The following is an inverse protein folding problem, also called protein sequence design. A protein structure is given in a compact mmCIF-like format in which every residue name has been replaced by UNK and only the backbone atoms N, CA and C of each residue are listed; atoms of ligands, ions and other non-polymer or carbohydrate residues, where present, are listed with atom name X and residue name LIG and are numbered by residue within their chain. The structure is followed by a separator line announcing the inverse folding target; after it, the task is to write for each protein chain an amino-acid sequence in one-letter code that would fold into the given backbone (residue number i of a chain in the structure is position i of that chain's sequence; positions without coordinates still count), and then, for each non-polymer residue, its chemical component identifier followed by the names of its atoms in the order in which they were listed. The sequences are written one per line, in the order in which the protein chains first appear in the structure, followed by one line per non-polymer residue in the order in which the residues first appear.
data_IF_132275256277
#
_entry.id   IF_132275256277
#
_cell.length_a   1.000
_cell.length_b   1.000
_cell.length_c   1.000
_cell.angle_alpha   90.00
_cell.angle_beta   90.00
_cell.angle_gamma   90.00
#
_symmetry.space_group_name_H-M   'P 1'
#
loop_
_entity.id
_entity.type
_entity.pdbx_description
1 polymer ?
#
# COMPACT_ATOMS: atom_id res chain seq x y z
N UNK A 1 -18.48 -51.12 2.11
CA UNK A 1 -18.27 -50.09 1.02
C UNK A 1 -19.77 -49.61 1.23
N UNK A 2 -20.00 -48.51 0.67
CA UNK A 2 -20.95 -47.14 1.00
C UNK A 2 -21.00 -46.44 2.17
N UNK A 3 -20.47 -45.21 1.95
CA UNK A 3 -21.15 -44.01 3.32
C UNK A 3 -20.14 -42.67 2.00
N UNK A 4 -21.04 -42.35 1.25
CA UNK A 4 -20.85 -40.93 0.70
C UNK A 4 -22.34 -40.33 -0.13
N UNK A 5 -23.15 -39.63 0.42
CA UNK A 5 -23.48 -38.95 -0.58
C UNK A 5 -24.80 -37.56 0.86
N UNK A 6 -24.27 -36.33 0.84
CA UNK A 6 -25.14 -35.84 1.63
C UNK A 6 -24.26 -34.21 1.60
N UNK A 7 -23.77 -33.63 0.24
CA UNK A 7 -23.53 -32.17 0.26
C UNK A 7 -23.78 -31.78 -1.05
N UNK A 8 -25.02 -31.75 -1.39
CA UNK A 8 -25.38 -30.72 -2.44
C UNK A 8 -26.64 -30.53 -2.48
N UNK A 9 -26.94 -29.60 -1.04
CA UNK A 9 -28.58 -29.20 -1.17
C UNK A 9 -28.55 -27.29 -0.55
N UNK A 10 -27.44 -26.96 -1.11
CA UNK A 10 -27.59 -25.43 -0.33
C UNK A 10 -27.13 -24.37 -1.32
N UNK A 11 -27.26 -24.29 -2.68
CA UNK A 11 -27.18 -23.27 -3.53
C UNK A 11 -28.66 -22.68 -4.13
N UNK A 12 -30.01 -23.79 -3.89
CA UNK A 12 -31.21 -23.12 -4.30
C UNK A 12 -32.15 -21.75 -3.50
N UNK A 13 -31.45 -22.25 -1.82
CA UNK A 13 -32.03 -21.16 -0.78
C UNK A 13 -31.73 -19.67 -0.69
N UNK A 14 -30.62 -19.26 -1.64
CA UNK A 14 -30.21 -18.18 -1.99
C UNK A 14 -30.69 -17.20 -2.85
N UNK A 15 -31.29 -17.89 -4.08
CA UNK A 15 -32.11 -17.22 -5.26
C UNK A 15 -33.60 -16.66 -4.94
N UNK A 16 -34.02 -17.23 -3.66
CA UNK A 16 -35.50 -16.64 -3.22
C UNK A 16 -35.00 -15.74 -2.35
N UNK A 17 -33.96 -14.89 -2.25
CA UNK A 17 -33.97 -13.51 -1.56
C UNK A 17 -34.01 -12.36 -2.07
N UNK A 18 -34.17 -12.70 -3.54
CA UNK A 18 -34.34 -11.37 -4.58
C UNK A 18 -35.58 -10.59 -4.64
N UNK A 19 -36.22 -10.12 -3.94
CA UNK A 19 -37.39 -9.53 -4.14
C UNK A 19 -36.71 -8.12 -3.99
N UNK A 20 -36.83 -6.93 -4.89
CA UNK A 20 -36.02 -5.84 -4.66
C UNK A 20 -36.90 -4.92 -3.53
N UNK A 21 -37.79 -5.13 -2.79
CA UNK A 21 -38.37 -4.69 -2.02
C UNK A 21 -38.25 -5.10 -0.55
N UNK A 22 -37.20 -6.34 -0.40
CA UNK A 22 -36.79 -6.54 0.83
C UNK A 22 -34.94 -6.26 0.93
N UNK A 23 -34.33 -5.96 -0.45
CA UNK A 23 -33.22 -5.56 -0.38
C UNK A 23 -32.92 -3.88 0.10
N UNK A 24 -34.69 -3.32 -0.34
CA UNK A 24 -34.54 -1.87 0.33
C UNK A 24 -34.98 -2.15 2.06
N UNK A 25 -35.39 -3.04 2.69
CA UNK A 25 -35.18 -3.38 4.04
C UNK A 25 -33.96 -3.70 4.74
N UNK A 26 -33.26 -4.07 4.05
CA UNK A 26 -32.20 -4.78 4.21
C UNK A 26 -31.15 -3.65 4.30
N UNK A 27 -31.09 -2.99 3.25
CA UNK A 27 -30.45 -1.63 3.29
C UNK A 27 -30.42 -0.60 4.25
N UNK A 28 -31.72 -0.68 4.76
CA UNK A 28 -31.97 0.34 5.91
C UNK A 28 -31.55 -0.17 7.20
N UNK A 29 -32.08 -1.35 7.36
CA UNK A 29 -31.30 -2.04 8.47
C UNK A 29 -30.02 -2.11 8.74
N UNK A 30 -28.79 -1.96 7.85
CA UNK A 30 -27.80 -1.98 7.29
C UNK A 30 -27.20 -0.54 7.71
N UNK A 31 -27.69 0.69 7.17
CA UNK A 31 -27.96 1.70 7.65
C UNK A 31 -28.09 2.20 8.75
N UNK A 32 -28.79 1.50 9.51
CA UNK A 32 -29.14 1.46 10.77
C UNK A 32 -28.05 1.10 11.70
N UNK A 33 -27.26 0.38 11.72
CA UNK A 33 -25.97 -0.55 12.38
C UNK A 33 -24.67 0.07 11.82
N UNK A 34 -24.92 1.09 11.04
CA UNK A 34 -23.49 1.94 10.69
C UNK A 34 -22.91 1.47 9.38
N UNK A 35 -23.55 0.94 8.68
CA UNK A 35 -22.67 0.25 7.61
C UNK A 35 -23.28 0.70 6.05
N UNK A 36 -22.61 1.72 5.77
CA UNK A 36 -23.03 2.46 4.75
C UNK A 36 -22.43 1.66 3.57
N UNK A 37 -23.45 1.11 2.89
CA UNK A 37 -23.50 0.59 1.11
C UNK A 37 -23.94 1.34 0.02
N UNK A 38 -22.96 1.62 -0.80
CA UNK A 38 -23.05 2.27 -2.14
C UNK A 38 -23.49 1.50 -3.67
N UNK A 39 -24.30 1.51 -4.14
CA UNK A 39 -24.85 0.74 -5.33
C UNK A 39 -24.05 1.29 -6.41
N UNK A 40 -23.09 -0.12 -6.63
CA UNK A 40 -22.16 -0.18 -8.25
C UNK A 40 -21.21 -1.14 -7.90
N UNK A 41 -21.32 -1.48 -9.15
CA UNK A 41 -20.23 -2.66 -9.36
C UNK A 41 -18.85 -2.88 -9.03
N UNK A 42 -18.71 -2.42 -8.02
CA UNK A 42 -17.23 -2.50 -7.12
C UNK A 42 -16.90 -4.03 -6.82
N UNK A 43 -16.09 -4.62 -7.36
CA UNK A 43 -14.89 -5.39 -6.75
C UNK A 43 -14.52 -5.51 -5.43
N UNK A 44 -15.86 -5.71 -4.02
CA UNK A 44 -14.95 -5.92 -3.24
C UNK A 44 -13.60 -6.55 -3.61
N UNK A 45 -12.62 -6.06 -3.61
CA UNK A 45 -11.74 -6.83 -2.73
C UNK A 45 -11.71 -6.64 -1.19
N UNK A 46 -11.73 -7.53 -0.51
CA UNK A 46 -12.21 -8.10 0.58
C UNK A 46 -11.05 -7.48 1.18
N UNK A 47 -10.77 -6.16 2.15
CA UNK A 47 -9.91 -5.96 3.14
C UNK A 47 -9.53 -6.89 4.18
N UNK A 48 -10.59 -7.66 4.53
CA UNK A 48 -10.52 -8.21 6.02
C UNK A 48 -9.96 -10.13 5.36
N UNK A 49 -9.39 -9.88 4.27
CA UNK A 49 -8.23 -11.28 3.66
C UNK A 49 -7.22 -10.58 3.29
N UNK A 50 -6.83 -9.82 3.15
CA UNK A 50 -5.33 -9.08 3.17
C UNK A 50 -5.14 -9.25 4.57
N UNK A 51 -5.54 -9.42 5.21
CA UNK A 51 -4.83 -9.72 6.82
C UNK A 51 -4.55 -11.17 6.84
N UNK A 52 -5.88 -11.99 6.16
CA UNK A 52 -5.39 -13.61 6.31
C UNK A 52 -4.29 -14.04 5.42
N UNK A 53 -4.22 -13.63 4.27
CA UNK A 53 -3.14 -13.69 3.24
C UNK A 53 -2.18 -13.59 4.21
N UNK A 54 -1.76 -12.31 4.93
CA UNK A 54 -0.36 -11.89 5.70
C UNK A 54 -0.20 -12.91 6.25
N UNK A 55 -0.92 -13.26 7.08
CA UNK A 55 -0.71 -14.25 8.60
C UNK A 55 -0.51 -15.74 8.11
N UNK A 56 -0.97 -16.13 6.87
CA UNK A 56 -0.66 -16.90 6.32
C UNK A 56 0.95 -17.26 5.44
N UNK A 57 1.12 -15.81 5.37
CA UNK A 57 2.64 -16.21 4.43
C UNK A 57 3.59 -15.58 5.70
N UNK A 58 3.79 -15.32 6.90
CA UNK A 58 4.36 -15.52 8.20
C UNK A 58 5.29 -14.08 8.33
N UNK A 59 4.44 -13.24 7.58
CA UNK A 59 5.15 -12.21 7.41
C UNK A 59 4.87 -10.94 8.33
N UNK A 60 6.50 -10.72 8.42
CA UNK A 60 6.95 -9.27 9.72
C UNK A 60 6.10 -8.16 9.67
N UNK A 61 5.85 -7.31 10.98
CA UNK A 61 4.95 -6.49 11.37
C UNK A 61 5.38 -5.13 10.75
N UNK A 62 6.20 -5.33 9.41
CA UNK A 62 6.09 -4.29 8.57
C UNK A 62 5.69 -3.79 7.40
N UNK A 63 5.09 -4.36 6.95
CA UNK A 63 4.33 -5.00 5.91
C UNK A 63 3.33 -3.49 5.59
N UNK A 64 3.18 -2.27 4.77
CA UNK A 64 2.59 -1.49 4.40
C UNK A 64 1.86 -1.63 2.86
N UNK A 65 0.52 -1.62 3.14
CA UNK A 65 -0.14 -1.43 1.90
C UNK A 65 -0.33 -0.13 1.36
N UNK A 66 0.61 0.71 -0.06
CA UNK A 66 0.14 1.72 -1.17
C UNK A 66 -1.13 1.89 -1.65
N UNK A 67 -1.87 2.45 -1.69
CA UNK A 67 -3.30 2.83 -2.78
C UNK A 67 -4.14 3.82 -2.88
N UNK A 68 -4.01 4.48 -3.51
CA UNK A 68 -4.70 5.36 -3.94
C UNK A 68 -4.25 7.07 -3.81
N UNK A 69 -4.01 6.89 -2.18
CA UNK A 69 -3.55 7.60 -1.35
C UNK A 69 -2.06 8.52 -1.19
N UNK A 70 -1.35 9.50 -0.60
CA UNK A 70 -0.22 9.58 0.00
C UNK A 70 -0.44 8.84 0.64
N UNK A 71 1.24 8.55 1.46
CA UNK A 71 1.56 7.39 2.84
C UNK A 71 2.78 8.84 3.19
N UNK A 72 3.09 8.58 4.49
CA UNK A 72 3.93 9.07 5.31
C UNK A 72 4.24 9.07 6.54
N UNK A 73 5.54 8.11 7.12
CA UNK A 73 5.90 7.91 7.88
C UNK A 73 7.28 8.57 8.22
N UNK A 74 7.38 8.36 9.96
CA UNK A 74 8.34 9.01 10.17
C UNK A 74 9.74 8.25 10.21
N UNK A 75 10.46 7.69 9.55
CA UNK A 75 11.97 7.10 9.58
C UNK A 75 12.34 7.90 10.69
N UNK A 76 13.44 6.80 11.54
CA UNK A 76 15.01 7.55 12.33
C UNK A 76 15.92 6.85 11.82
N UNK A 77 16.75 7.98 11.92
CA UNK A 77 17.78 8.23 11.03
C UNK A 77 19.21 7.43 11.72
N UNK A 78 19.57 6.66 11.29
CA UNK A 78 20.92 6.03 11.85
C UNK A 78 22.18 6.66 12.62
N UNK A 79 23.03 6.89 13.60
CA UNK A 79 23.98 8.07 14.00
C UNK A 79 24.84 8.19 13.27
N UNK A 80 25.14 8.83 12.35
CA UNK A 80 26.32 9.19 11.45
C UNK A 80 27.36 9.83 11.97
N UNK A 81 28.56 9.17 12.50
CA UNK A 81 29.46 10.03 12.60
C UNK A 81 30.74 10.13 11.97
N UNK A 82 30.59 9.65 10.72
CA UNK A 82 31.26 10.21 9.81
C UNK A 82 30.66 10.60 8.59
N UNK A 83 31.10 11.89 7.86
CA UNK A 83 30.46 12.82 7.29
C UNK A 83 30.50 12.63 5.78
N UNK A 84 31.71 11.37 5.32
CA UNK A 84 31.80 11.15 4.12
C UNK A 84 30.48 9.80 3.81
N UNK A 85 29.97 9.56 4.71
CA UNK A 85 28.96 8.15 4.20
C UNK A 85 27.29 8.71 3.42
N UNK A 86 26.97 8.12 2.73
CA UNK A 86 25.95 8.64 2.29
C UNK A 86 24.54 7.56 2.79
N UNK A 87 23.46 8.93 3.05
CA UNK A 87 22.26 8.34 3.53
C UNK A 87 21.43 7.56 2.66
N UNK A 88 20.77 6.62 2.66
CA UNK A 88 20.12 5.87 1.56
C UNK A 88 18.98 5.37 1.95
N UNK A 89 17.70 5.78 1.28
CA UNK A 89 16.53 5.46 1.68
C UNK A 89 16.34 3.87 1.11
N UNK A 90 16.38 3.23 1.99
CA UNK A 90 15.89 1.61 1.18
C UNK A 90 14.29 0.83 1.36
N UNK A 91 13.83 1.20 0.30
CA UNK A 91 12.41 0.17 0.06
C UNK A 91 12.43 -1.05 -0.36
N UNK A 92 11.83 -1.97 0.42
CA UNK A 92 11.80 -3.26 -0.29
C UNK A 92 10.38 -3.32 -0.36
N UNK A 93 10.05 -4.17 -1.92
CA UNK A 93 8.01 -3.88 -2.38
C UNK A 93 8.24 -4.76 -2.91
N UNK A 94 6.78 -5.21 -3.10
CA UNK A 94 6.07 -6.36 -4.05
C UNK A 94 5.06 -5.70 -4.59
N UNK A 95 5.18 -6.01 -6.22
CA UNK A 95 4.71 -5.44 -7.12
C UNK A 95 4.03 -6.78 -7.72
N UNK A 96 2.90 -6.19 -8.28
CA UNK A 96 2.03 -6.89 -9.88
C UNK A 96 3.09 -7.11 -10.84
N UNK A 97 3.45 -8.15 -10.92
CA UNK A 97 4.26 -8.25 -12.37
C UNK A 97 3.43 -7.50 -13.46
N UNK A 98 2.46 -8.14 -13.65
CA UNK A 98 1.51 -7.53 -15.03
C UNK A 98 0.65 -5.90 -15.07
N UNK A 99 1.16 -5.74 -13.82
CA UNK A 99 0.51 -4.19 -13.83
C UNK A 99 1.24 -3.03 -13.54
N UNK A 100 1.28 -1.61 -14.16
CA UNK A 100 2.30 -0.65 -14.30
C UNK A 100 1.63 0.16 -12.32
N UNK A 101 2.78 0.03 -11.93
CA UNK A 101 3.20 0.67 -10.79
C UNK A 101 3.85 2.05 -10.60
N UNK A 102 3.64 2.93 -9.92
CA UNK A 102 4.52 4.19 -9.77
C UNK A 102 4.19 5.10 -8.81
N UNK A 103 5.40 5.97 -8.28
CA UNK A 103 5.11 6.47 -6.73
C UNK A 103 6.54 7.47 -7.01
N UNK A 104 6.21 8.90 -6.05
CA UNK A 104 7.48 9.62 -5.90
C UNK A 104 7.44 9.69 -4.47
N UNK A 105 8.69 10.03 -4.29
CA UNK A 105 9.25 9.93 -2.79
C UNK A 105 9.67 11.42 -2.33
N UNK A 106 9.45 11.70 -1.52
CA UNK A 106 9.69 12.99 -0.52
C UNK A 106 10.19 12.90 0.58
N UNK A 107 10.99 13.81 0.71
CA UNK A 107 11.55 14.46 2.67
C UNK A 107 11.02 15.63 2.92
N UNK A 108 9.94 15.27 4.02
CA UNK A 108 8.97 16.87 4.66
C UNK A 108 10.13 17.06 5.14
N UNK A 109 9.74 18.71 5.81
CA UNK A 109 10.20 19.27 6.63
C UNK A 109 9.28 18.91 7.83
N UNK A 110 9.81 18.83 9.43
CA UNK A 110 8.98 18.52 10.21
C UNK A 110 7.70 19.25 10.38
N UNK A 111 6.48 18.57 10.88
CA UNK A 111 5.26 19.55 10.64
C UNK A 111 4.43 20.54 9.54
N UNK A 112 5.35 19.39 8.55
CA UNK A 112 4.79 20.06 7.31
C UNK A 112 3.28 19.24 7.39
N UNK A 113 2.37 19.28 6.27
CA UNK A 113 0.82 19.77 6.05
C UNK A 113 0.43 19.30 4.68
N UNK A 114 -0.83 19.13 4.28
CA UNK A 114 -1.12 18.99 2.79
C UNK A 114 -1.09 20.76 2.50
N UNK A 115 -1.23 21.55 3.35
CA UNK A 115 -1.19 23.06 2.91
C UNK A 115 0.27 23.54 2.68
N UNK A 116 1.10 22.81 2.93
CA UNK A 116 2.67 23.19 3.01
C UNK A 116 2.87 23.11 1.43
N UNK A 117 3.24 24.30 1.04
CA UNK A 117 4.09 24.41 -0.79
C UNK A 117 4.86 22.93 -0.46
N UNK A 118 4.46 22.17 -1.64
CA UNK A 118 5.93 21.84 -1.85
C UNK A 118 7.07 22.26 -2.83
N UNK A 119 8.24 22.25 -2.04
CA UNK A 119 9.32 22.58 -3.07
C UNK A 119 10.35 21.33 -3.62
N UNK A 120 11.23 22.10 -4.85
CA UNK A 120 12.01 21.32 -5.22
C UNK A 120 13.00 20.31 -4.64
N UNK A 121 13.65 20.94 -3.58
CA UNK A 121 14.38 20.12 -2.38
C UNK A 121 14.02 19.28 -1.57
N UNK A 122 12.89 18.89 -1.31
CA UNK A 122 12.08 17.98 -0.83
C UNK A 122 12.09 16.73 -1.69
N UNK A 123 11.76 16.88 -3.27
CA UNK A 123 11.52 15.45 -4.27
C UNK A 123 12.73 14.99 -4.44
N UNK A 124 13.09 13.17 -3.66
CA UNK A 124 13.98 12.43 -3.61
C UNK A 124 13.78 11.77 -4.87
N UNK A 125 12.80 10.97 -5.59
CA UNK A 125 12.72 10.57 -6.76
C UNK A 125 11.44 9.89 -7.00
N UNK A 126 11.46 9.29 -8.19
CA UNK A 126 10.05 8.49 -8.73
C UNK A 126 10.48 6.97 -8.80
N UNK A 127 9.45 6.29 -9.14
CA UNK A 127 9.71 4.98 -9.75
C UNK A 127 9.10 4.88 -10.35
N UNK A 128 9.09 3.72 -11.85
CA UNK A 128 8.01 3.20 -11.99
C UNK A 128 8.52 1.97 -12.54
N UNK A 129 7.53 0.99 -12.18
CA UNK A 129 7.66 -0.44 -12.89
C UNK A 129 6.62 -0.52 -13.70
N UNK A 130 6.92 -0.91 -15.23
CA UNK A 130 6.08 -1.12 -16.03
C UNK A 130 5.64 -2.57 -16.11
N UNK A 131 4.47 -3.04 -16.66
CA UNK A 131 4.23 -4.17 -16.91
C UNK A 131 5.06 -5.63 -17.28
N UNK A 132 5.31 -6.65 -17.16
CA UNK A 132 5.97 -7.34 -17.57
C UNK A 132 4.81 -8.71 -17.84
N UNK A 133 5.22 -9.33 -18.84
CA UNK A 133 4.83 -10.68 -19.21
C UNK A 133 4.99 -11.58 -18.29
N UNK A 134 3.54 -11.82 -17.60
CA UNK A 134 3.16 -13.21 -16.65
C UNK A 134 2.16 -13.76 -17.04
N UNK A 135 2.00 -15.07 -16.77
CA UNK A 135 1.60 -16.27 -16.97
C UNK A 135 0.29 -16.11 -15.65
N UNK A 136 0.39 -15.83 -15.03
CA UNK A 136 -0.79 -15.25 -13.87
C UNK A 136 -0.65 -13.82 -13.09
N UNK A 137 -1.38 -13.15 -13.91
CA UNK A 137 -1.45 -11.63 -13.83
C UNK A 137 -1.44 -11.43 -12.63
N UNK A 138 -2.83 -11.82 -11.86
CA UNK A 138 -3.42 -11.41 -11.16
C UNK A 138 -2.84 -11.59 -9.20
N UNK A 139 -1.49 -12.76 -9.34
CA UNK A 139 -1.18 -13.26 -8.42
C UNK A 139 0.41 -13.66 -8.46
N UNK A 140 1.21 -13.29 -9.74
CA UNK A 140 2.27 -13.22 -9.76
C UNK A 140 3.03 -11.87 -9.13
N UNK A 141 3.87 -11.89 -8.22
CA UNK A 141 4.81 -10.79 -7.61
C UNK A 141 6.05 -10.67 -7.99
N UNK A 142 6.34 -9.67 -8.07
CA UNK A 142 7.76 -9.37 -8.43
C UNK A 142 8.54 -8.53 -7.04
N UNK A 143 9.37 -8.95 -6.26
CA UNK A 143 10.31 -8.67 -5.23
C UNK A 143 10.89 -7.58 -5.63
N UNK A 144 11.22 -6.30 -5.29
CA UNK A 144 11.75 -5.17 -6.19
C UNK A 144 12.34 -4.21 -4.81
N UNK A 145 13.90 -4.02 -4.84
CA UNK A 145 14.53 -3.29 -3.71
C UNK A 145 14.22 -1.43 -4.66
N UNK A 146 14.64 -0.82 -3.96
CA UNK A 146 14.52 0.54 -4.25
C UNK A 146 15.24 1.36 -3.13
N UNK A 147 16.47 1.81 -3.95
CA UNK A 147 17.20 2.94 -3.34
C UNK A 147 17.82 3.93 -3.82
N UNK A 148 17.11 4.79 -2.72
CA UNK A 148 17.49 6.84 -3.33
C UNK A 148 18.45 7.50 -2.21
N UNK A 149 19.80 7.70 -2.63
CA UNK A 149 20.38 8.63 -1.93
C UNK A 149 19.62 10.25 -1.47
N UNK A 150 19.81 10.01 0.21
CA UNK A 150 18.88 11.51 0.49
C UNK A 150 19.81 12.38 1.27
N UNK A 151 21.32 12.39 1.64
CA UNK A 151 22.14 12.74 2.43
C UNK A 151 21.76 14.15 1.78
N UNK A 152 22.25 14.99 0.75
CA UNK A 152 21.89 16.08 0.19
C UNK A 152 20.90 16.15 0.04
N UNK A 153 19.52 15.95 0.28
CA UNK A 153 18.30 16.11 0.30
C UNK A 153 18.02 16.44 1.88
N UNK A 154 18.48 15.69 2.84
CA UNK A 154 18.73 16.33 4.09
C UNK A 154 19.65 17.59 4.39
N UNK A 155 21.07 17.90 3.74
CA UNK A 155 21.60 18.81 4.16
C UNK A 155 20.76 19.80 3.46
N UNK A 156 20.63 19.86 2.56
CA UNK A 156 19.70 21.35 1.64
C UNK A 156 17.93 21.69 2.60
N UNK A 157 17.51 20.83 3.13
CA UNK A 157 16.37 21.01 4.00
C UNK A 157 16.57 21.06 5.66
N UNK A 158 18.24 21.77 5.91
CA UNK A 158 18.71 21.86 7.30
C UNK A 158 18.28 20.88 7.75
N UNK A 159 18.08 19.20 7.49
CA UNK A 159 17.17 18.54 8.96
C UNK A 159 18.32 17.30 8.93
N UNK A 160 20.04 17.99 8.71
CA UNK A 160 20.91 17.50 9.89
C UNK A 160 20.83 16.67 11.01
N UNK A 161 20.18 17.95 11.93
CA UNK A 161 20.26 17.58 13.12
C UNK A 161 19.19 17.03 14.00
N UNK A 162 18.15 16.30 12.87
CA UNK A 162 17.06 15.48 13.35
C UNK A 162 17.41 14.07 12.99
N UNK A 163 16.78 13.73 14.26
CA UNK A 163 17.12 12.38 14.23
C UNK A 163 15.95 11.39 13.57
N UNK A 164 15.00 12.15 13.52
CA UNK A 164 13.46 11.19 12.53
C UNK A 164 12.88 12.47 11.80
N UNK A 165 12.85 11.85 10.11
CA UNK A 165 12.73 12.27 9.17
C UNK A 165 11.43 12.16 8.41
N UNK A 166 10.50 12.48 8.39
CA UNK A 166 9.19 12.66 7.68
C UNK A 166 8.98 12.49 6.25
N UNK A 167 8.84 11.02 5.65
CA UNK A 167 9.34 10.76 4.88
C UNK A 167 7.65 10.20 3.51
N UNK A 168 6.98 10.77 2.70
CA UNK A 168 5.95 10.57 1.85
C UNK A 168 6.12 9.93 0.69
N UNK A 169 5.64 8.53 0.62
CA UNK A 169 5.32 8.52 -0.56
C UNK A 169 4.23 8.34 -1.10
N UNK A 170 4.05 8.99 -2.17
CA UNK A 170 2.60 9.46 -3.07
C UNK A 170 2.58 8.46 -4.54
N UNK A 171 1.59 8.03 -4.47
CA UNK A 171 1.41 6.98 -5.84
C UNK A 171 0.80 7.56 -7.21
N UNK A 172 1.17 7.41 -7.76
CA UNK A 172 0.65 8.07 -8.88
C UNK A 172 0.09 7.66 -10.35
N UNK A 173 0.02 7.77 -11.54
CA UNK A 173 -0.17 7.15 -12.71
C UNK A 173 -1.60 6.58 -12.59
N UNK A 174 -2.01 6.32 -13.55
CA UNK A 174 -3.42 5.80 -14.40
C UNK A 174 -3.96 4.56 -13.35
N UNK A 175 -2.52 3.58 -12.81
CA UNK A 175 -3.04 2.71 -11.89
C UNK A 175 -3.07 2.68 -10.31
N UNK A 176 -3.51 3.71 -9.99
CA UNK A 176 -3.35 3.75 -8.52
C UNK A 176 -4.14 3.03 -7.55
N UNK A 177 -5.14 2.22 -8.57
CA UNK A 177 -6.36 1.35 -7.52
C UNK A 177 -5.44 -0.20 -7.44
N UNK A 178 -4.27 -0.31 -7.75
CA UNK A 178 -3.43 -1.77 -7.25
C UNK A 178 -2.65 -1.12 -6.58
N UNK A 179 -2.66 -2.30 -5.49
CA UNK A 179 -1.96 -1.85 -4.31
C UNK A 179 -0.17 -2.25 -4.31
N UNK A 180 0.75 -1.08 -3.80
CA UNK A 180 2.07 -1.46 -4.18
C UNK A 180 2.11 -2.19 -2.20
N UNK A 181 3.16 -3.30 -2.56
CA UNK A 181 2.99 -3.89 -0.73
C UNK A 181 4.29 -3.54 -0.21
N UNK A 182 4.91 -2.31 0.61
CA UNK A 182 6.14 -2.13 1.28
C UNK A 182 6.28 -2.86 2.13
N UNK A 183 7.35 -3.87 2.02
CA UNK A 183 7.46 -5.41 2.69
C UNK A 183 8.92 -4.29 4.10
N UNK A 184 9.42 -3.52 3.58
CA UNK A 184 10.40 -2.34 4.50
C UNK A 184 10.71 -1.44 4.33
N UNK A 185 10.49 -0.37 4.93
CA UNK A 185 10.96 1.13 4.79
C UNK A 185 11.97 1.27 5.72
N UNK A 186 13.38 1.66 5.40
CA UNK A 186 14.32 2.01 6.18
C UNK A 186 15.47 3.43 5.52
N UNK A 187 16.58 3.78 6.33
CA UNK A 187 17.48 4.57 6.35
C UNK A 187 18.81 3.94 6.61
N UNK A 188 19.64 3.67 5.37
CA UNK A 188 21.06 3.12 5.99
C UNK A 188 21.86 4.47 5.54
N UNK A 189 23.17 3.55 5.84
CA UNK A 189 24.53 4.15 5.92
C UNK A 189 24.94 3.37 4.85
N UNK A 190 25.87 4.14 3.91
CA UNK A 190 26.87 2.89 2.82
C UNK A 190 27.63 4.03 2.19
#
# INVERSE_FOLDING_TARGET
MWCASAITKSSKMIDWMISPVRRVILLQLLAMLGIIVFPGPLLMVDTSRAGEILDTLGISSDVTVLQGSPFTMNLTRPHVKDVNLEEVLSMNLNLLSARSSAFRVFVNLPGANEQTTVTLPEFCGLFYHLPAISKNPDTDFQATLVQLGISDIIKDLGLSDHSRIPITIVPFGVDKQHPIILVKVEILVE
#
